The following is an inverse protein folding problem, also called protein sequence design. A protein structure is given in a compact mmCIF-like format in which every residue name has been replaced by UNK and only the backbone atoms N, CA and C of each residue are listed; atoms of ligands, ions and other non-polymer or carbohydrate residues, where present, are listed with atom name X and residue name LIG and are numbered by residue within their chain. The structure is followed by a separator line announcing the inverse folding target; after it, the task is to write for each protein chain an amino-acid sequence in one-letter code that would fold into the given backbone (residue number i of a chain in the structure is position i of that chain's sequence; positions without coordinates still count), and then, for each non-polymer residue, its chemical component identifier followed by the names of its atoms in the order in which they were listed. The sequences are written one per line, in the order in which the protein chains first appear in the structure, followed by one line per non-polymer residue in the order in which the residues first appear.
data_IF_559370891597
#
_entry.id   IF_559370891597
#
_cell.length_a   1.000
_cell.length_b   1.000
_cell.length_c   1.000
_cell.angle_alpha   90.00
_cell.angle_beta   90.00
_cell.angle_gamma   90.00
#
_symmetry.space_group_name_H-M   'P 1'
#
loop_
_entity.id
_entity.type
_entity.pdbx_description
1 polymer ?
#
# COMPACT_ATOMS: atom_id res chain seq x y z
N UNK A 1 51.61 54.50 -3.82
CA UNK A 1 53.27 54.15 -4.96
C UNK A 1 53.50 52.83 -5.23
N UNK A 2 52.93 52.66 -6.83
CA UNK A 2 53.34 51.37 -6.89
C UNK A 2 54.92 50.80 -6.97
N UNK A 3 55.53 49.29 -6.35
CA UNK A 3 55.96 48.20 -7.91
C UNK A 3 55.74 46.84 -6.88
N UNK A 4 55.20 45.45 -7.30
CA UNK A 4 56.20 45.38 -8.15
C UNK A 4 57.02 43.92 -8.08
N UNK A 5 56.47 43.01 -9.18
CA UNK A 5 57.35 41.84 -9.41
C UNK A 5 57.88 40.83 -8.01
N UNK A 6 57.46 39.22 -8.73
CA UNK A 6 56.95 38.65 -9.75
C UNK A 6 57.52 37.17 -9.30
N UNK A 7 56.13 36.62 -9.98
CA UNK A 7 56.38 34.87 -8.90
C UNK A 7 57.07 34.10 -10.58
N UNK A 8 57.85 33.10 -10.42
CA UNK A 8 58.03 32.21 -11.42
C UNK A 8 57.02 30.66 -11.77
N UNK A 9 56.62 31.10 -12.44
CA UNK A 9 55.30 29.67 -12.78
C UNK A 9 56.29 29.02 -13.26
N UNK A 10 55.61 26.97 -13.15
CA UNK A 10 55.94 26.36 -13.48
C UNK A 10 54.85 25.36 -13.81
N UNK A 11 55.00 25.42 -15.29
CA UNK A 11 54.46 24.74 -16.08
C UNK A 11 54.09 23.24 -16.34
N UNK A 12 52.70 22.66 -15.78
CA UNK A 12 52.89 20.76 -15.83
C UNK A 12 51.71 20.76 -16.71
N UNK A 13 52.19 20.60 -17.82
CA UNK A 13 51.52 20.44 -19.56
C UNK A 13 50.46 19.17 -18.96
N UNK A 14 49.29 18.98 -18.75
CA UNK A 14 48.46 17.83 -19.19
C UNK A 14 48.09 18.08 -20.48
N UNK A 15 48.31 16.64 -20.82
CA UNK A 15 47.34 16.98 -22.83
C UNK A 15 46.20 16.26 -22.56
N UNK A 16 45.39 16.94 -23.45
CA UNK A 16 44.13 16.78 -23.28
C UNK A 16 44.18 15.25 -24.69
N UNK A 17 43.48 14.27 -23.91
CA UNK A 17 43.46 13.41 -25.00
C UNK A 17 41.98 13.28 -25.78
N UNK A 18 41.77 13.76 -26.61
CA UNK A 18 40.87 14.06 -27.38
C UNK A 18 40.00 12.68 -28.18
N UNK A 19 39.10 12.40 -27.65
CA UNK A 19 38.41 11.06 -28.23
C UNK A 19 37.54 11.46 -29.02
N UNK A 20 37.96 11.36 -30.35
CA UNK A 20 37.13 11.52 -31.68
C UNK A 20 36.30 10.70 -32.08
N UNK A 21 34.89 11.16 -31.65
CA UNK A 21 33.83 10.27 -32.49
C UNK A 21 33.65 10.46 -34.00
N UNK A 22 34.08 9.15 -34.35
CA UNK A 22 33.94 8.69 -35.50
C UNK A 22 33.01 8.19 -35.86
N UNK A 23 31.49 8.61 -36.35
CA UNK A 23 30.19 8.38 -36.64
C UNK A 23 30.63 7.12 -38.17
N UNK A 24 31.12 6.04 -38.02
CA UNK A 24 30.53 5.02 -39.65
C UNK A 24 29.06 5.54 -40.28
N UNK A 25 28.77 6.21 -41.19
CA UNK A 25 28.54 5.96 -42.08
C UNK A 25 28.33 5.09 -43.02
N UNK A 26 27.84 3.80 -43.48
CA UNK A 26 26.91 2.88 -43.95
C UNK A 26 25.65 3.08 -43.83
N UNK A 27 25.40 3.62 -44.94
CA UNK A 27 24.95 3.15 -46.36
C UNK A 27 23.78 2.44 -46.30
N UNK A 28 22.72 2.43 -46.91
CA UNK A 28 21.52 1.60 -47.07
C UNK A 28 21.57 0.93 -48.08
N UNK A 29 22.25 -0.23 -48.40
CA UNK A 29 21.81 -0.87 -49.60
C UNK A 29 21.29 -1.97 -49.38
N UNK A 30 20.43 -2.51 -50.67
CA UNK A 30 18.87 -2.91 -50.87
C UNK A 30 19.38 -4.44 -51.38
N UNK A 31 18.10 -5.27 -51.58
CA UNK A 31 18.01 -6.53 -52.16
C UNK A 31 19.07 -7.33 -52.48
N UNK A 32 17.94 -8.49 -52.05
CA UNK A 32 18.00 -10.02 -52.94
C UNK A 32 19.18 -11.26 -52.28
N UNK A 33 18.55 -11.84 -52.47
CA UNK A 33 19.05 -13.75 -52.15
C UNK A 33 19.65 -14.40 -51.09
N UNK A 34 18.95 -14.73 -50.23
CA UNK A 34 19.32 -15.73 -48.91
C UNK A 34 19.39 -17.28 -50.08
N UNK A 35 20.80 -17.84 -50.25
CA UNK A 35 20.93 -19.21 -50.53
C UNK A 35 20.23 -19.75 -49.31
N UNK A 36 19.01 -21.01 -49.23
CA UNK A 36 19.23 -21.88 -48.31
C UNK A 36 19.80 -22.57 -48.32
N UNK A 37 20.95 -22.74 -47.69
CA UNK A 37 21.19 -24.24 -47.06
C UNK A 37 22.61 -24.10 -46.86
N UNK A 38 23.02 -24.70 -45.39
CA UNK A 38 24.47 -25.24 -44.63
C UNK A 38 24.30 -23.64 -43.19
N UNK A 39 24.43 -24.02 -42.13
CA UNK A 39 24.29 -25.18 -41.43
C UNK A 39 24.38 -25.01 -39.77
N UNK A 40 22.86 -25.87 -39.40
CA UNK A 40 23.65 -26.51 -38.14
C UNK A 40 24.32 -25.84 -37.47
N UNK A 41 23.67 -25.23 -36.40
CA UNK A 41 24.67 -25.23 -34.84
C UNK A 41 23.31 -24.27 -33.75
N UNK A 42 22.74 -25.36 -33.05
CA UNK A 42 21.87 -25.19 -32.32
C UNK A 42 22.00 -24.26 -31.38
N UNK A 43 21.14 -23.07 -30.98
CA UNK A 43 20.76 -22.41 -29.76
C UNK A 43 21.80 -22.34 -28.73
N UNK A 44 22.53 -21.22 -28.67
CA UNK A 44 22.78 -20.45 -27.68
C UNK A 44 22.37 -19.60 -27.23
N UNK A 45 21.20 -19.91 -26.37
CA UNK A 45 20.45 -19.04 -25.48
C UNK A 45 20.90 -17.71 -24.76
N UNK A 46 20.45 -16.87 -25.61
CA UNK A 46 20.61 -14.65 -25.12
C UNK A 46 19.40 -14.95 -24.22
N UNK A 47 19.86 -14.94 -22.66
CA UNK A 47 19.16 -14.36 -21.81
C UNK A 47 18.02 -13.01 -22.07
N UNK A 48 16.75 -13.69 -22.00
CA UNK A 48 15.76 -12.89 -21.63
C UNK A 48 15.68 -12.26 -20.12
N UNK A 49 16.59 -11.18 -20.00
CA UNK A 49 16.44 -10.40 -19.24
C UNK A 49 15.19 -9.96 -18.69
N UNK A 50 14.33 -10.23 -18.02
CA UNK A 50 13.03 -10.16 -17.25
C UNK A 50 13.69 -8.86 -16.39
N UNK A 51 13.22 -7.89 -16.61
CA UNK A 51 13.15 -6.56 -15.98
C UNK A 51 11.81 -6.63 -15.08
N UNK A 52 12.02 -7.53 -13.76
CA UNK A 52 11.29 -6.79 -12.63
C UNK A 52 11.65 -5.63 -12.17
N UNK A 53 11.07 -4.76 -12.80
CA UNK A 53 10.25 -3.53 -12.37
C UNK A 53 10.25 -3.27 -11.09
N UNK A 54 10.69 -2.54 -10.32
CA UNK A 54 9.45 -2.16 -8.78
C UNK A 54 8.34 -2.20 -9.19
N UNK A 55 7.84 -3.06 -8.67
CA UNK A 55 5.72 -2.81 -8.19
C UNK A 55 5.90 -1.41 -7.59
N UNK A 56 5.46 -0.40 -8.22
CA UNK A 56 5.26 0.51 -7.21
C UNK A 56 3.75 0.35 -6.39
N UNK A 57 3.74 -0.22 -5.39
CA UNK A 57 2.42 -0.41 -5.13
C UNK A 57 1.29 0.37 -5.14
N UNK A 58 0.69 -0.14 -5.71
CA UNK A 58 -0.56 0.98 -6.43
C UNK A 58 -1.59 1.12 -5.19
N UNK A 59 -1.36 1.75 -4.21
CA UNK A 59 -2.37 2.65 -3.69
C UNK A 59 -3.69 2.78 -3.88
N UNK A 60 -4.60 1.86 -2.93
CA UNK A 60 -5.70 2.06 -3.24
C UNK A 60 -5.77 3.27 -3.20
N UNK A 61 -7.61 3.51 -4.67
CA UNK A 61 -7.95 4.70 -4.86
C UNK A 61 -9.06 5.13 -4.17
N UNK A 62 -9.27 6.13 -3.43
CA UNK A 62 -10.50 6.93 -3.24
C UNK A 62 -10.20 8.31 -2.87
N UNK A 63 -11.77 8.51 -2.42
CA UNK A 63 -11.34 10.83 -1.82
C UNK A 63 -10.75 10.75 -1.03
N UNK A 64 -10.16 10.27 0.00
CA UNK A 64 -9.62 9.89 1.15
C UNK A 64 -8.12 10.91 0.61
N UNK A 65 -7.65 10.72 -0.84
CA UNK A 65 -6.22 11.24 -1.32
C UNK A 65 -6.41 12.66 -1.36
N UNK A 66 -7.71 13.41 -1.10
CA UNK A 66 -7.98 14.48 -1.41
C UNK A 66 -7.33 15.16 -0.02
N UNK A 67 -7.36 14.50 1.48
CA UNK A 67 -6.94 15.35 2.57
C UNK A 67 -6.83 14.26 3.08
N UNK A 68 -5.75 13.51 2.74
CA UNK A 68 -4.65 12.92 3.59
C UNK A 68 -3.79 12.55 2.72
N UNK A 69 -2.55 12.33 3.44
CA UNK A 69 -0.57 12.77 3.04
C UNK A 69 -0.20 11.11 3.86
N UNK A 70 0.85 11.22 3.61
CA UNK A 70 1.46 9.70 4.03
C UNK A 70 1.03 8.25 3.64
N UNK A 71 0.42 8.40 2.66
CA UNK A 71 -0.44 7.30 2.28
C UNK A 71 0.83 5.70 1.86
N UNK A 72 0.30 5.16 2.71
CA UNK A 72 1.37 3.56 2.27
C UNK A 72 0.18 2.12 2.60
N UNK A 73 0.53 1.25 1.87
CA UNK A 73 -0.27 0.05 1.99
C UNK A 73 0.85 -0.21 3.09
N UNK A 74 0.56 -1.12 3.85
CA UNK A 74 1.97 -2.12 4.81
C UNK A 74 1.18 -3.58 5.31
N UNK A 75 1.34 -4.64 5.35
CA UNK A 75 0.49 -5.89 5.44
C UNK A 75 -0.53 -5.74 5.74
N UNK A 76 -1.12 -5.14 4.66
CA UNK A 76 -2.88 -5.28 4.01
C UNK A 76 -3.19 -4.39 4.75
N UNK A 77 -2.61 -3.41 5.17
CA UNK A 77 -3.51 -2.09 6.00
C UNK A 77 -3.31 -0.51 5.12
N UNK A 78 -4.32 0.12 4.59
CA UNK A 78 -3.83 0.83 4.11
C UNK A 78 -4.04 1.95 5.54
N UNK A 79 -2.65 2.60 5.09
CA UNK A 79 -2.43 3.66 6.28
C UNK A 79 -1.88 5.09 5.51
N UNK A 80 -2.50 6.18 6.36
CA UNK A 80 -2.42 7.59 5.69
C UNK A 80 -2.04 8.96 7.44
N UNK A 81 -2.08 9.83 6.71
CA UNK A 81 -2.27 10.58 8.20
C UNK A 81 -3.51 11.82 7.38
N UNK A 82 -4.31 11.87 7.89
CA UNK A 82 -5.43 12.58 7.09
C UNK A 82 -6.08 13.82 8.63
N UNK A 83 -6.08 14.78 7.44
CA UNK A 83 -7.17 16.00 8.26
C UNK A 83 -8.72 15.82 8.88
N UNK A 84 -9.03 16.44 9.88
CA UNK A 84 -10.11 16.37 10.71
C UNK A 84 -10.64 17.67 10.48
N UNK A 85 -11.84 17.76 10.91
CA UNK A 85 -13.14 18.84 10.18
C UNK A 85 -12.36 19.79 11.79
N UNK A 86 -11.54 19.50 12.19
CA UNK A 86 -10.97 21.40 13.65
C UNK A 86 -9.64 21.34 12.72
N UNK A 87 -8.98 21.26 11.94
CA UNK A 87 -8.17 21.39 10.85
C UNK A 87 -6.67 20.85 11.60
N UNK A 88 -6.91 19.84 12.09
CA UNK A 88 -5.42 18.90 12.69
C UNK A 88 -5.24 17.81 11.83
N UNK A 89 -4.11 16.82 12.24
CA UNK A 89 -4.20 16.18 11.24
C UNK A 89 -4.07 14.67 12.11
N UNK A 90 -4.24 13.81 12.14
CA UNK A 90 -4.84 12.32 12.79
C UNK A 90 -4.08 10.60 12.22
N UNK A 91 -3.23 9.94 12.66
CA UNK A 91 -3.14 8.75 11.62
C UNK A 91 -4.38 8.03 11.72
N UNK A 92 -4.65 7.50 10.46
CA UNK A 92 -5.97 7.02 9.87
C UNK A 92 -5.26 5.57 9.19
N UNK A 93 -6.35 4.63 9.79
CA UNK A 93 -5.83 2.81 9.40
C UNK A 93 -6.96 2.50 8.67
N UNK A 94 -7.02 1.78 7.67
CA UNK A 94 -8.18 0.76 7.51
C UNK A 94 -7.17 -0.26 6.68
N UNK A 95 -8.66 -1.16 6.27
CA UNK A 95 -8.06 -2.53 5.49
C UNK A 95 -8.70 -2.13 4.02
N UNK A 96 -7.65 -2.57 3.07
CA UNK A 96 -8.61 -2.05 1.45
C UNK A 96 -9.86 -3.16 1.57
N UNK A 97 -9.15 -4.60 1.85
CA UNK A 97 -10.05 -5.63 1.42
C UNK A 97 -11.76 -5.65 2.28
N UNK A 98 -11.86 -4.69 2.95
CA UNK A 98 -13.44 -4.71 2.99
C UNK A 98 -14.50 -3.14 2.68
N UNK A 99 -13.71 -2.83 1.67
CA UNK A 99 -14.08 -1.94 1.13
C UNK A 99 -14.19 -2.59 -0.47
N UNK A 100 -15.46 -2.90 -0.85
CA UNK A 100 -15.82 -3.70 -2.53
C UNK A 100 -15.04 -2.68 -3.29
N UNK A 101 -14.63 -3.38 -4.42
CA UNK A 101 -13.93 -2.46 -5.50
C UNK A 101 -15.15 -1.87 -6.12
N UNK A 102 -15.48 -0.39 -6.66
CA UNK A 102 -16.11 0.30 -6.82
C UNK A 102 -16.39 1.31 -5.81
N UNK A 103 -16.47 0.89 -4.44
CA UNK A 103 -16.55 2.21 -3.35
C UNK A 103 -15.68 3.12 -3.11
N UNK A 104 -16.22 3.74 -2.53
CA UNK A 104 -15.25 5.08 -1.90
C UNK A 104 -14.56 4.56 -0.89
N UNK A 105 -13.02 4.57 -0.79
CA UNK A 105 -12.50 4.81 0.84
C UNK A 105 -12.76 6.76 1.12
N UNK A 106 -12.63 7.14 1.99
CA UNK A 106 -13.30 8.32 2.03
C UNK A 106 -12.23 9.10 3.16
N UNK A 107 -12.12 10.23 3.91
CA UNK A 107 -11.92 10.61 4.85
C UNK A 107 -13.21 11.36 5.44
N UNK A 108 -13.21 11.05 6.33
CA UNK A 108 -14.08 11.10 7.78
C UNK A 108 -13.80 12.19 9.09
N UNK A 109 -13.32 13.11 9.00
CA UNK A 109 -13.30 13.77 9.96
C UNK A 109 -11.44 12.97 10.69
N UNK A 110 -11.02 12.99 9.67
CA UNK A 110 -9.59 11.76 9.88
C UNK A 110 -9.39 10.54 9.37
N UNK A 111 -10.98 9.63 9.69
CA UNK A 111 -11.53 8.78 9.60
C UNK A 111 -11.20 7.96 8.13
N UNK A 112 -10.18 7.18 7.94
CA UNK A 112 -10.71 6.02 6.96
C UNK A 112 -12.09 5.54 6.84
N UNK A 113 -13.02 5.74 5.85
CA UNK A 113 -14.01 4.64 5.68
C UNK A 113 -14.68 4.40 4.71
N UNK A 114 -15.57 2.96 4.33
CA UNK A 114 -15.66 2.84 3.13
C UNK A 114 -17.33 3.71 3.06
N UNK A 115 -17.44 4.46 2.02
CA UNK A 115 -18.87 4.86 1.21
C UNK A 115 -19.27 4.33 0.57
N UNK A 116 -20.29 3.33 0.20
CA UNK A 116 -20.56 2.57 -1.03
C UNK A 116 -21.26 3.36 -2.20
N UNK A 117 -20.80 3.65 -3.28
CA UNK A 117 -21.07 3.70 -4.68
C UNK A 117 -22.79 4.16 -4.89
N UNK A 118 -23.45 3.48 -4.45
CA UNK A 118 -25.21 3.89 -4.46
C UNK A 118 -25.86 4.65 -3.13
N UNK A 119 -25.38 5.80 -3.09
CA UNK A 119 -25.84 6.51 -1.89
C UNK A 119 -27.52 6.61 -2.66
N UNK A 120 -28.31 5.69 -2.79
CA UNK A 120 -29.57 5.49 -2.77
C UNK A 120 -30.40 4.35 -2.11
N UNK A 121 -30.82 4.37 -1.66
CA UNK A 121 -31.96 2.89 -1.22
C UNK A 121 -31.28 1.73 -0.33
N UNK A 122 -31.36 2.12 0.93
CA UNK A 122 -31.64 1.08 1.93
C UNK A 122 -30.89 0.18 2.34
N UNK A 123 -29.46 0.26 2.73
CA UNK A 123 -28.56 -1.19 3.26
C UNK A 123 -28.17 -0.67 4.30
N UNK A 124 -27.93 -0.87 5.31
CA UNK A 124 -27.78 -0.54 6.70
C UNK A 124 -25.87 -0.58 6.92
N UNK A 125 -25.81 0.00 6.21
CA UNK A 125 -23.71 0.47 5.72
C UNK A 125 -23.92 1.55 6.96
N UNK A 126 -23.00 0.84 8.05
CA UNK A 126 -22.19 1.35 8.57
C UNK A 126 -22.10 2.69 9.45
N UNK A 127 -22.47 3.33 10.63
CA UNK A 127 -21.97 4.27 11.22
C UNK A 127 -20.73 4.25 11.36
N UNK A 128 -19.17 4.94 10.69
CA UNK A 128 -18.53 5.27 11.30
C UNK A 128 -18.05 6.16 11.66
N UNK A 129 -18.25 6.72 13.23
CA UNK A 129 -17.50 7.76 14.17
C UNK A 129 -16.81 7.31 15.15
N UNK A 130 -15.81 7.46 14.98
CA UNK A 130 -14.70 7.09 16.07
C UNK A 130 -15.28 7.21 17.28
N UNK A 131 -14.97 6.20 17.94
CA UNK A 131 -14.08 5.27 18.04
C UNK A 131 -14.85 3.57 17.12
N UNK A 132 -13.21 3.27 17.48
CA UNK A 132 -13.34 2.13 16.74
C UNK A 132 -14.76 1.13 16.35
N UNK A 133 -15.94 1.31 15.87
CA UNK A 133 -16.71 0.46 15.99
C UNK A 133 -16.94 -0.56 16.52
N UNK A 134 -17.26 -1.03 17.95
CA UNK A 134 -17.25 -2.43 17.98
C UNK A 134 -18.30 -3.05 17.61
N UNK A 135 -17.71 -4.27 16.70
CA UNK A 135 -18.60 -5.02 16.00
C UNK A 135 -19.91 -5.78 16.54
N UNK A 136 -20.74 -5.68 16.34
CA UNK A 136 -22.18 -5.89 17.11
C UNK A 136 -22.07 -8.09 16.57
N UNK A 137 -22.50 -8.31 18.08
CA UNK A 137 -22.36 -10.19 17.99
C UNK A 137 -22.96 -10.56 19.23
N UNK A 138 -23.05 -12.00 19.25
CA UNK A 138 -23.71 -12.76 20.08
C UNK A 138 -22.58 -12.48 21.58
N UNK A 139 -21.35 -12.85 21.21
CA UNK A 139 -20.59 -12.13 22.53
C UNK A 139 -21.11 -11.24 23.29
N UNK A 140 -21.40 -9.79 23.33
CA UNK A 140 -22.00 -9.41 23.96
C UNK A 140 -22.94 -9.49 24.97
N UNK A 141 -23.55 -10.44 24.81
CA UNK A 141 -24.31 -10.70 26.09
C UNK A 141 -23.25 -11.84 26.84
N UNK A 142 -22.45 -11.60 26.36
CA UNK A 142 -21.31 -12.99 27.84
C UNK A 142 -20.07 -12.64 27.93
N UNK A 143 -19.84 -11.25 27.27
CA UNK A 143 -18.66 -10.80 27.78
C UNK A 143 -18.26 -9.53 28.45
N UNK A 144 -17.50 -8.94 28.78
CA UNK A 144 -17.46 -7.89 28.99
C UNK A 144 -15.93 -6.82 28.57
N UNK A 145 -15.83 -5.36 29.13
CA UNK A 145 -14.65 -4.71 29.26
C UNK A 145 -14.38 -4.45 27.52
N UNK A 146 -15.66 -4.74 27.22
CA UNK A 146 -15.45 -4.88 25.00
C UNK A 146 -14.61 -3.54 24.62
N UNK A 147 -13.77 -3.63 23.57
CA UNK A 147 -12.85 -2.76 22.92
C UNK A 147 -12.58 -2.67 21.68
N UNK A 148 -12.36 -2.16 20.92
CA UNK A 148 -11.25 -1.88 19.84
C UNK A 148 -9.85 -1.65 19.91
N UNK A 149 -9.00 -2.37 19.51
CA UNK A 149 -7.79 -1.94 19.93
C UNK A 149 -6.77 -2.15 18.47
N UNK A 150 -6.84 -1.06 17.23
CA UNK A 150 -5.79 -1.84 16.50
C UNK A 150 -6.19 -3.22 15.30
N UNK A 151 -7.35 -2.62 15.21
CA UNK A 151 -8.34 -3.75 14.70
C UNK A 151 -8.46 -5.02 15.16
N UNK A 152 -8.09 -5.08 16.14
CA UNK A 152 -8.25 -6.38 17.05
C UNK A 152 -9.70 -5.86 18.36
N UNK A 153 -10.32 -7.41 18.26
CA UNK A 153 -11.87 -6.90 19.07
C UNK A 153 -10.96 -7.45 20.29
N UNK A 154 -10.60 -6.94 21.47
CA UNK A 154 -10.86 -7.59 22.68
C UNK A 154 -11.83 -7.17 23.71
N UNK A 155 -12.02 -8.69 24.40
CA UNK A 155 -13.02 -8.17 25.46
C UNK A 155 -12.62 -9.25 26.60
N UNK A 156 -13.64 -9.61 27.59
CA UNK A 156 -13.18 -10.52 28.55
C UNK A 156 -14.23 -11.32 28.62
N UNK A 157 -14.20 -12.49 28.12
CA UNK A 157 -15.40 -13.23 27.61
C UNK A 157 -15.99 -14.07 29.22
N UNK A 158 -16.75 -14.96 29.38
CA UNK A 158 -17.08 -16.41 30.54
C UNK A 158 -17.43 -17.35 29.32
N UNK A 159 -16.11 -17.80 30.39
CA UNK A 159 -16.18 -19.98 30.04
C UNK A 159 -17.31 -20.62 30.18
N UNK A 160 -17.69 -21.54 29.86
CA UNK A 160 -18.72 -23.01 30.37
C UNK A 160 -18.50 -23.07 32.10
N UNK A 161 -17.38 -22.83 32.42
CA UNK A 161 -16.74 -22.84 33.89
C UNK A 161 -17.46 -21.67 34.96
N UNK A 162 -18.30 -20.82 33.70
CA UNK A 162 -18.52 -19.72 34.67
C UNK A 162 -17.43 -18.51 34.65
N UNK A 163 -15.98 -18.86 34.26
CA UNK A 163 -14.95 -18.05 34.15
C UNK A 163 -14.93 -16.67 33.45
N UNK A 164 -14.08 -15.88 33.44
CA UNK A 164 -14.03 -14.77 32.83
C UNK A 164 -12.27 -14.98 32.05
N UNK A 165 -12.38 -14.58 30.68
CA UNK A 165 -11.13 -15.08 30.48
C UNK A 165 -10.91 -14.04 29.56
N UNK A 166 -9.84 -13.48 28.98
CA UNK A 166 -9.39 -12.52 27.84
C UNK A 166 -9.86 -13.27 26.68
N UNK A 167 -9.99 -12.73 25.87
CA UNK A 167 -10.60 -13.01 24.62
C UNK A 167 -10.15 -12.03 23.60
N UNK A 168 -9.61 -12.38 22.30
CA UNK A 168 -9.24 -11.40 21.61
C UNK A 168 -9.21 -12.08 19.96
N UNK A 169 -10.22 -11.20 19.17
CA UNK A 169 -10.10 -12.18 17.60
C UNK A 169 -10.08 -10.31 16.87
N UNK A 170 -9.35 -10.83 15.56
CA UNK A 170 -9.24 -9.64 14.26
C UNK A 170 -10.40 -9.86 14.23
N UNK A 171 -11.32 -8.44 14.04
CA UNK A 171 -12.29 -8.08 13.92
C UNK A 171 -12.47 -8.27 12.08
N UNK A 172 -11.61 -7.86 10.96
CA UNK A 172 -11.56 -8.22 10.16
C UNK A 172 -11.75 -9.86 9.45
N UNK A 173 -11.26 -10.92 10.29
CA UNK A 173 -11.59 -12.30 9.97
C UNK A 173 -12.99 -12.40 10.41
N UNK A 174 -14.10 -11.49 10.19
CA UNK A 174 -15.60 -12.29 10.57
C UNK A 174 -15.63 -11.57 9.11
N UNK A 175 -16.31 -12.07 8.15
CA UNK A 175 -16.76 -11.65 6.94
C UNK A 175 -18.24 -11.14 7.25
N UNK A 176 -17.97 -9.65 6.55
CA UNK A 176 -19.32 -8.83 6.51
C UNK A 176 -20.32 -9.78 6.82
N UNK A 177 -21.39 -9.34 7.97
CA UNK A 177 -22.73 -10.20 8.58
C UNK A 177 -23.05 -11.65 8.86
N UNK A 178 -21.22 -11.63 9.44
CA UNK A 178 -21.11 -12.90 10.71
C UNK A 178 -21.26 -12.85 11.64
N UNK A 179 -21.66 -13.56 12.53
CA UNK A 179 -21.96 -13.34 13.95
C UNK A 179 -20.69 -13.50 14.93
N UNK A 180 -20.15 -12.48 15.48
CA UNK A 180 -18.91 -12.50 16.34
C UNK A 180 -19.65 -13.52 17.84
N UNK A 181 -19.56 -14.64 17.90
CA UNK A 181 -19.53 -15.26 19.46
C UNK A 181 -18.49 -16.08 20.51
N UNK A 182 -19.26 -15.92 21.24
CA UNK A 182 -18.07 -16.73 22.57
C UNK A 182 -18.55 -17.58 22.87
N UNK A 183 -17.67 -18.89 22.48
CA UNK A 183 -17.19 -20.04 22.18
C UNK A 183 -16.48 -20.04 23.61
N UNK A 184 -16.65 -20.94 24.80
CA UNK A 184 -15.94 -21.11 26.01
C UNK A 184 -14.89 -19.98 26.10
N UNK A 185 -14.95 -18.97 26.21
CA UNK A 185 -13.97 -17.92 26.71
C UNK A 185 -13.35 -17.04 25.14
N UNK A 186 -13.52 -17.93 24.52
CA UNK A 186 -12.68 -17.76 22.95
C UNK A 186 -13.79 -16.49 21.80
N UNK A 187 -13.63 -15.48 21.35
CA UNK A 187 -14.13 -14.88 20.66
C UNK A 187 -13.85 -15.67 18.94
N UNK A 188 -15.05 -15.86 18.27
CA UNK A 188 -14.98 -16.72 17.07
C UNK A 188 -16.06 -16.20 15.95
N UNK A 189 -15.61 -16.45 14.74
CA UNK A 189 -16.88 -15.97 13.72
C UNK A 189 -17.59 -17.13 13.11
N UNK A 190 -18.73 -16.94 13.32
CA UNK A 190 -19.90 -18.12 12.35
C UNK A 190 -20.90 -17.78 12.18
#
# INVERSE_FOLDING_TARGET
MQADRRVPSRSRTLAPVSASWRRPAFALDKDADMPMLVRLFSAAILLVAIAAGPALAQVRQGSYLATCTNVREEAGWLKATCQNGYGGWAEASTVPGWCPLGNDIANQNGTLVCKSASAGFGSPSAPSSYGEKIPYGSYMATCRDIRMVAGWLKATCQDSRGRWVDATTAASWCSAGRDIANMDGRLTCR
#
